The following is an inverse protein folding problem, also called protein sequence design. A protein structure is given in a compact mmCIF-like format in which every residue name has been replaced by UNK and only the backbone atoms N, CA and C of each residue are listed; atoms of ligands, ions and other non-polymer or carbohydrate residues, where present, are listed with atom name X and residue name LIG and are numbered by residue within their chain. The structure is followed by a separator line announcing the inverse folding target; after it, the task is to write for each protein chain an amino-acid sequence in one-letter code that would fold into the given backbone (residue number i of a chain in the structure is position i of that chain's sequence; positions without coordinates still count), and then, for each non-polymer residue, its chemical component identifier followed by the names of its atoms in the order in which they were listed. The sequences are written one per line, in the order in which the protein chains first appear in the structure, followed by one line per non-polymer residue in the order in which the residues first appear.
data_IF_256316812187
#
_entry.id   IF_256316812187
#
_cell.length_a   1.000
_cell.length_b   1.000
_cell.length_c   1.000
_cell.angle_alpha   90.00
_cell.angle_beta   90.00
_cell.angle_gamma   90.00
#
_symmetry.space_group_name_H-M   'P 1'
#
loop_
_entity.id
_entity.type
_entity.pdbx_description
1 polymer ?
#
# COMPACT_ATOMS: atom_id res chain seq x y z
N UNK A 1 5.25 12.45 14.03
CA UNK A 1 4.22 12.49 13.76
C UNK A 1 3.66 12.66 12.60
N UNK A 2 4.29 14.47 12.26
CA UNK A 2 4.17 14.97 10.96
C UNK A 2 4.99 15.02 10.21
N UNK A 3 6.40 14.74 10.25
CA UNK A 3 7.17 14.16 8.94
C UNK A 3 7.45 13.24 8.47
N UNK A 4 7.01 12.23 9.33
CA UNK A 4 6.81 11.03 9.04
C UNK A 4 5.30 10.31 7.94
N UNK A 5 4.49 11.47 8.70
CA UNK A 5 2.86 11.53 7.52
C UNK A 5 3.39 12.26 5.76
N UNK A 6 4.64 13.49 6.64
CA UNK A 6 4.54 13.90 5.45
C UNK A 6 5.60 13.22 3.63
N UNK A 7 6.69 12.20 4.35
CA UNK A 7 6.77 11.27 3.82
C UNK A 7 6.49 9.55 3.06
N UNK A 8 5.59 9.72 4.10
CA UNK A 8 4.28 8.49 3.82
C UNK A 8 3.78 8.65 2.71
N UNK A 9 3.07 10.25 1.99
CA UNK A 9 2.37 10.16 0.61
C UNK A 9 2.99 10.11 -0.63
N UNK A 10 4.60 10.25 -0.51
CA UNK A 10 5.34 9.78 -1.85
C UNK A 10 5.85 8.54 -1.99
N UNK A 11 6.26 7.97 -0.56
CA UNK A 11 6.30 6.44 -0.23
C UNK A 11 5.43 5.54 -1.00
N UNK A 12 3.73 5.90 -0.42
CA UNK A 12 2.92 5.18 -1.04
C UNK A 12 2.61 5.58 -2.64
N UNK A 13 2.63 6.63 -3.31
CA UNK A 13 2.86 6.63 -4.55
C UNK A 13 3.49 5.80 -5.05
N UNK A 14 5.11 5.35 -4.79
CA UNK A 14 6.03 4.11 -5.71
C UNK A 14 5.12 3.31 -4.89
N UNK A 15 4.90 2.62 -4.05
CA UNK A 15 4.08 1.42 -3.73
C UNK A 15 2.93 0.96 -4.61
N UNK A 16 1.90 1.73 -4.96
CA UNK A 16 1.44 1.93 -6.05
C UNK A 16 1.24 1.48 -7.17
N UNK A 17 2.39 2.51 -7.70
CA UNK A 17 2.65 1.96 -8.97
C UNK A 17 3.37 0.57 -9.03
N UNK A 18 3.84 0.49 -7.82
CA UNK A 18 4.75 -0.65 -7.93
C UNK A 18 3.82 -2.13 -7.97
N UNK A 19 2.45 -1.59 -7.06
CA UNK A 19 1.54 -2.83 -6.98
C UNK A 19 0.80 -2.57 -8.30
N UNK A 20 0.51 -2.04 -9.40
CA UNK A 20 -0.01 -1.97 -10.66
C UNK A 20 0.63 -3.00 -11.40
N UNK A 21 2.25 -2.69 -11.49
CA UNK A 21 3.17 -3.11 -12.22
C UNK A 21 3.15 -4.51 -11.77
N UNK A 22 3.08 -4.59 -11.06
CA UNK A 22 3.24 -6.51 -10.13
C UNK A 22 1.73 -6.92 -11.00
N UNK A 23 0.66 -6.52 -10.66
CA UNK A 23 -0.58 -7.16 -11.39
C UNK A 23 -0.30 -7.14 -12.86
N UNK A 24 -0.01 -6.18 -13.55
CA UNK A 24 -0.41 -6.29 -14.81
C UNK A 24 1.05 -7.43 -15.75
N UNK A 25 2.37 -7.32 -14.68
CA UNK A 25 3.34 -7.99 -15.41
C UNK A 25 3.44 -9.78 -15.16
N UNK A 26 2.71 -9.60 -13.88
CA UNK A 26 3.55 -10.94 -12.70
C UNK A 26 2.17 -11.89 -12.88
N UNK A 27 0.65 -11.47 -12.07
CA UNK A 27 0.09 -12.05 -11.56
C UNK A 27 -1.20 -11.99 -12.21
N UNK A 28 -1.26 -11.21 -13.16
CA UNK A 28 -2.51 -10.84 -13.92
C UNK A 28 -3.03 -12.36 -14.66
N UNK A 29 -1.75 -12.89 -14.97
CA UNK A 29 -1.61 -14.34 -15.86
C UNK A 29 -2.17 -15.60 -14.89
N UNK A 30 -2.11 -15.00 -13.30
CA UNK A 30 -2.61 -16.31 -12.23
C UNK A 30 -3.90 -16.15 -11.74
N UNK A 31 -4.87 -15.47 -12.19
CA UNK A 31 -5.91 -14.96 -12.00
C UNK A 31 -6.57 -14.43 -10.92
N UNK A 32 -7.71 -14.22 -10.45
CA UNK A 32 -7.74 -13.45 -9.10
C UNK A 32 -7.48 -14.00 -7.98
N UNK A 33 -7.45 -15.20 -7.27
CA UNK A 33 -7.54 -16.27 -6.18
C UNK A 33 -6.00 -16.26 -5.96
N UNK A 34 -5.48 -15.80 -4.57
CA UNK A 34 -4.48 -15.47 -4.51
C UNK A 34 -3.62 -17.43 -4.06
N UNK A 35 -4.65 -18.23 -4.02
CA UNK A 35 -4.60 -19.63 -4.29
C UNK A 35 -4.00 -20.24 -5.21
N UNK A 36 -4.00 -19.26 -6.02
CA UNK A 36 -3.31 -19.65 -7.06
C UNK A 36 -1.76 -18.66 -7.79
N UNK A 37 -0.72 -18.13 -6.55
CA UNK A 37 -0.35 -16.41 -7.06
C UNK A 37 -0.95 -15.80 -7.45
N UNK A 38 -2.32 -15.44 -7.37
CA UNK A 38 -3.16 -14.45 -8.51
C UNK A 38 -3.13 -13.00 -7.64
N UNK A 39 -3.63 -11.98 -8.16
CA UNK A 39 -3.58 -10.69 -7.70
C UNK A 39 -4.41 -10.17 -6.59
N UNK A 40 -5.07 -11.32 -6.46
CA UNK A 40 -6.17 -10.57 -4.91
C UNK A 40 -5.56 -9.57 -3.72
N UNK A 41 -3.92 -10.41 -3.22
CA UNK A 41 -3.28 -9.53 -2.43
C UNK A 41 -2.82 -8.28 -2.75
N UNK A 42 -2.33 -7.96 -4.02
CA UNK A 42 -1.91 -7.27 -4.60
C UNK A 42 -2.84 -5.84 -4.68
N UNK A 43 -4.27 -6.63 -4.99
CA UNK A 43 -5.26 -5.10 -4.74
C UNK A 43 -5.66 -5.16 -3.68
N UNK A 44 -5.48 -5.85 -2.65
CA UNK A 44 -5.91 -5.28 -0.98
C UNK A 44 -4.42 -4.96 -0.56
N UNK A 45 -3.10 -4.95 -0.98
CA UNK A 45 -2.39 -3.72 -0.73
C UNK A 45 -2.99 -2.08 -1.16
N UNK A 46 -2.86 -2.52 -2.28
CA UNK A 46 -3.11 -1.47 -3.43
C UNK A 46 -4.04 -0.48 -2.45
N UNK A 47 -5.47 -1.41 -2.06
CA UNK A 47 -6.43 -0.44 -1.20
C UNK A 47 -5.53 0.08 -0.15
N UNK A 48 -5.31 -0.57 0.37
CA UNK A 48 -4.52 -0.35 1.80
C UNK A 48 -3.45 1.20 1.21
N UNK A 49 -3.03 0.96 0.30
CA UNK A 49 -2.11 1.96 0.34
C UNK A 49 -2.80 3.14 -0.44
N UNK A 50 -3.66 3.07 -1.06
CA UNK A 50 -4.76 4.39 -1.37
C UNK A 50 -5.56 5.26 -0.05
N UNK A 51 -5.60 3.92 0.74
CA UNK A 51 -6.30 4.47 1.99
C UNK A 51 -5.62 5.19 2.63
N UNK A 52 -4.00 4.87 3.23
CA UNK A 52 -2.60 6.06 3.23
C UNK A 52 -2.48 7.27 2.46
N UNK A 53 -2.47 6.64 1.51
CA UNK A 53 -2.37 7.90 0.63
C UNK A 53 -3.21 9.43 0.58
N UNK A 54 -4.56 8.81 1.05
CA UNK A 54 -6.13 9.46 1.12
C UNK A 54 -5.91 10.31 2.38
N UNK A 55 -5.82 9.46 3.49
CA UNK A 55 -5.48 9.63 4.85
C UNK A 55 -4.65 10.00 5.07
N UNK A 56 -3.40 10.01 4.37
CA UNK A 56 -1.91 10.19 5.38
C UNK A 56 -1.75 9.43 5.97
N UNK A 57 -0.21 8.89 6.45
CA UNK A 57 -0.07 7.66 7.83
C UNK A 57 -0.68 8.32 8.96
N UNK A 58 -1.38 9.12 8.89
CA UNK A 58 -1.45 10.07 10.29
C UNK A 58 -2.45 9.93 11.82
N UNK A 59 -2.95 8.24 11.51
CA UNK A 59 -3.79 7.51 12.45
C UNK A 59 -3.17 6.29 12.37
N UNK A 60 -2.52 5.44 11.85
CA UNK A 60 -1.53 4.68 12.22
C UNK A 60 -0.42 3.84 12.35
N UNK A 61 0.64 5.63 11.98
CA UNK A 61 2.01 5.91 12.58
C UNK A 61 2.02 5.56 14.02
N UNK A 62 3.13 4.47 14.28
CA UNK A 62 3.83 4.14 15.46
C UNK A 62 3.91 5.15 16.25
N UNK A 63 3.67 6.63 15.76
CA UNK A 63 3.90 7.48 16.49
C UNK A 63 2.89 7.71 17.91
N UNK A 64 1.96 7.27 17.67
CA UNK A 64 1.50 7.54 19.00
C UNK A 64 2.25 6.93 20.13
N UNK A 65 2.72 5.64 20.14
CA UNK A 65 3.45 4.51 20.73
C UNK A 65 4.77 5.30 21.72
N UNK A 66 5.61 5.91 20.52
CA UNK A 66 6.88 6.38 20.46
C UNK A 66 6.52 7.88 21.62
N UNK A 67 5.48 8.68 21.35
CA UNK A 67 5.51 10.02 22.34
C UNK A 67 4.72 10.03 23.13
N UNK A 68 5.00 8.99 23.78
CA UNK A 68 4.54 9.06 25.50
C UNK A 68 6.23 8.92 26.68
#
# INVERSE_FOLDING_TARGET
GLLLGLLARPAEVVVIVLLLVAIFTVHIHNGFFMANNGYEYALALLGGALAVLIEGAGKLSLDRVIAR
#
